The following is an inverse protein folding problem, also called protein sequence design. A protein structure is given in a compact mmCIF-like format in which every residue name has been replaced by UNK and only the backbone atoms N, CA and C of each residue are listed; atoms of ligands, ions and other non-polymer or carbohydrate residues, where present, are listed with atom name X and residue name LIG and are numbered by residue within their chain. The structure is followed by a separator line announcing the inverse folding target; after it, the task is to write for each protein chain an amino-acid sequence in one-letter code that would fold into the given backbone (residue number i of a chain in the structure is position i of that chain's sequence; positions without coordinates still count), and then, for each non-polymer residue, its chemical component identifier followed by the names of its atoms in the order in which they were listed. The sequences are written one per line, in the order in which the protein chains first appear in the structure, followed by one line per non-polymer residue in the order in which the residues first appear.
data_IF_842522792684
#
_entry.id   IF_842522792684
#
_cell.length_a   1.000
_cell.length_b   1.000
_cell.length_c   1.000
_cell.angle_alpha   90.00
_cell.angle_beta   90.00
_cell.angle_gamma   90.00
#
_symmetry.space_group_name_H-M   'P 1'
#
loop_
_entity.id
_entity.type
_entity.pdbx_description
1 polymer ?
#
# COMPACT_ATOMS: atom_id res chain seq x y z
N UNK A 1 6.20 -57.79 28.49
CA UNK A 1 7.44 -57.96 27.19
C UNK A 1 8.44 -57.03 27.91
N UNK A 2 9.56 -57.60 28.13
CA UNK A 2 11.11 -57.06 28.88
C UNK A 2 11.80 -56.00 28.52
N UNK A 3 12.03 -55.36 29.44
CA UNK A 3 12.82 -53.75 28.78
C UNK A 3 14.25 -53.66 28.61
N UNK A 4 14.29 -53.47 27.54
CA UNK A 4 15.56 -52.99 26.96
C UNK A 4 17.01 -52.96 27.96
N UNK A 5 18.28 -53.57 27.36
CA UNK A 5 19.66 -52.99 28.23
C UNK A 5 20.18 -52.02 28.47
N UNK A 6 20.79 -51.66 29.26
CA UNK A 6 21.30 -50.39 29.58
C UNK A 6 22.76 -50.79 29.48
N UNK A 7 23.55 -49.55 28.87
CA UNK A 7 24.49 -49.57 28.32
C UNK A 7 25.42 -48.57 28.92
N UNK A 8 26.67 -48.82 30.14
CA UNK A 8 27.06 -47.62 30.95
C UNK A 8 28.61 -47.41 29.83
N UNK A 9 28.89 -46.24 29.94
CA UNK A 9 30.32 -45.87 29.31
C UNK A 9 30.80 -44.89 30.27
N UNK A 10 31.60 -45.09 31.13
CA UNK A 10 32.43 -43.85 32.09
C UNK A 10 33.75 -43.71 31.62
N UNK A 11 33.86 -42.62 31.48
CA UNK A 11 36.07 -42.18 31.34
C UNK A 11 35.70 -40.61 30.62
N UNK A 12 35.81 -39.43 31.76
CA UNK A 12 36.60 -38.82 32.89
C UNK A 12 38.07 -39.10 31.28
N UNK A 13 38.77 -37.62 31.61
CA UNK A 13 39.93 -36.76 30.94
C UNK A 13 39.40 -34.95 30.82
N UNK A 14 39.77 -34.92 31.75
CA UNK A 14 40.71 -33.77 32.69
C UNK A 14 41.51 -33.86 31.69
N UNK A 15 41.57 -32.59 31.44
CA UNK A 15 43.16 -31.42 31.09
C UNK A 15 42.97 -30.01 30.50
N UNK A 16 43.19 -29.26 31.77
CA UNK A 16 43.14 -27.61 31.94
C UNK A 16 44.17 -26.81 30.97
N UNK A 17 44.15 -25.50 30.37
CA UNK A 17 44.77 -24.90 29.40
C UNK A 17 46.47 -24.51 30.47
N UNK A 18 47.19 -23.44 29.96
CA UNK A 18 47.17 -22.01 28.89
C UNK A 18 48.65 -22.05 28.34
N UNK A 19 48.75 -21.72 27.24
CA UNK A 19 49.37 -20.73 26.49
C UNK A 19 49.79 -19.24 26.54
N UNK A 20 50.28 -18.67 26.94
CA UNK A 20 50.34 -17.00 26.86
C UNK A 20 51.91 -16.84 25.96
N UNK A 21 51.51 -15.60 25.55
CA UNK A 21 53.04 -15.20 24.64
C UNK A 21 52.83 -14.36 23.57
N UNK A 22 53.11 -12.89 23.29
CA UNK A 22 53.83 -12.66 22.98
C UNK A 22 53.25 -12.06 21.34
N UNK A 23 53.51 -10.35 21.05
CA UNK A 23 54.41 -9.00 21.32
C UNK A 23 53.77 -7.76 20.73
N UNK A 24 53.95 -6.73 21.35
CA UNK A 24 53.64 -5.78 21.10
C UNK A 24 54.52 -5.51 19.50
N UNK A 25 53.96 -4.31 18.87
CA UNK A 25 55.07 -3.36 17.58
C UNK A 25 53.55 -2.30 17.51
N UNK A 26 54.48 -1.07 18.08
CA UNK A 26 53.53 -0.12 17.56
C UNK A 26 54.33 0.45 16.42
N UNK A 27 53.87 0.79 15.14
CA UNK A 27 54.43 2.00 14.24
C UNK A 27 53.62 2.76 13.62
N UNK A 28 53.74 3.78 14.21
CA UNK A 28 53.54 5.30 13.79
C UNK A 28 53.19 5.21 12.31
N UNK A 29 52.28 5.51 11.23
CA UNK A 29 52.10 6.53 9.83
C UNK A 29 51.14 7.43 10.07
N UNK A 30 51.32 8.54 10.21
CA UNK A 30 50.30 9.77 9.96
C UNK A 30 50.21 9.83 8.23
N UNK A 31 49.05 9.69 8.10
CA UNK A 31 48.91 10.47 6.57
C UNK A 31 47.73 11.04 6.77
N UNK A 32 47.39 12.42 6.24
CA UNK A 32 46.22 13.06 5.62
C UNK A 32 45.37 12.95 5.17
N UNK A 33 44.04 12.43 5.46
CA UNK A 33 43.13 12.67 4.66
C UNK A 33 41.85 13.21 5.05
N UNK A 34 41.58 14.29 4.15
CA UNK A 34 41.16 15.93 3.61
C UNK A 34 39.55 15.40 4.41
N UNK A 35 39.54 16.36 5.14
CA UNK A 35 37.66 16.88 5.82
C UNK A 35 36.94 16.92 4.25
N UNK A 36 36.50 16.12 3.64
CA UNK A 36 35.12 16.85 2.64
C UNK A 36 34.15 17.42 3.33
N UNK A 37 34.34 18.56 3.16
CA UNK A 37 32.95 19.74 3.39
C UNK A 37 31.93 19.41 2.42
N UNK A 38 31.05 18.65 3.05
CA UNK A 38 29.89 17.99 1.98
C UNK A 38 29.21 19.47 3.04
N UNK A 39 28.96 20.48 1.80
CA UNK A 39 28.00 21.60 1.75
C UNK A 39 26.36 20.84 1.87
N UNK A 40 26.04 21.20 2.70
CA UNK A 40 24.31 21.05 2.71
C UNK A 40 24.44 21.84 1.72
N UNK A 41 23.95 22.11 0.64
CA UNK A 41 23.06 22.89 0.05
C UNK A 41 21.66 22.92 0.18
N UNK A 42 21.48 23.72 1.40
CA UNK A 42 19.99 24.11 1.49
C UNK A 42 19.23 24.07 -0.03
N UNK A 43 18.76 22.81 0.01
CA UNK A 43 17.18 22.76 -1.20
C UNK A 43 16.14 23.22 0.01
N UNK A 44 16.26 24.02 -1.45
CA UNK A 44 14.96 25.37 -1.35
C UNK A 44 13.36 24.35 -1.07
N UNK A 45 13.49 23.92 -0.13
CA UNK A 45 12.07 23.07 0.56
C UNK A 45 10.95 24.45 0.14
N UNK A 46 10.32 24.36 -0.72
CA UNK A 46 9.34 25.17 -0.92
C UNK A 46 7.87 24.07 -0.21
N UNK A 47 7.95 25.01 1.05
CA UNK A 47 6.60 24.23 2.23
C UNK A 47 5.77 24.43 1.34
N UNK A 48 5.64 23.51 0.49
CA UNK A 48 3.99 23.78 0.32
C UNK A 48 2.77 22.82 1.44
N UNK A 49 2.13 24.26 2.17
CA UNK A 49 1.24 24.13 3.25
C UNK A 49 0.49 22.97 3.19
N UNK A 50 1.16 21.73 4.17
CA UNK A 50 0.18 20.49 4.37
C UNK A 50 -0.90 20.81 5.28
N UNK A 51 -2.10 20.52 4.84
CA UNK A 51 -3.42 20.68 5.35
C UNK A 51 -3.25 19.21 6.76
N UNK A 52 -3.66 20.15 8.09
CA UNK A 52 -3.00 19.66 9.28
C UNK A 52 -4.17 18.25 8.45
N UNK A 53 -5.69 17.97 7.78
CA UNK A 53 -5.70 16.85 7.42
C UNK A 53 -5.43 15.88 7.15
N UNK A 54 -4.39 16.52 6.08
CA UNK A 54 -3.12 15.83 5.40
C UNK A 54 -2.08 14.74 6.67
N UNK A 55 -1.93 15.42 7.68
CA UNK A 55 -1.07 15.17 8.29
C UNK A 55 -1.50 14.06 9.93
N UNK A 56 -2.98 14.61 9.87
CA UNK A 56 -3.74 13.81 10.98
C UNK A 56 -3.88 12.22 10.37
N UNK A 57 -4.15 12.39 9.07
CA UNK A 57 -4.47 10.96 7.93
C UNK A 57 -3.07 10.45 7.81
N UNK A 58 -2.08 10.72 7.53
CA UNK A 58 -0.80 10.21 7.92
C UNK A 58 0.14 10.06 8.76
N UNK A 59 -0.53 10.27 10.10
CA UNK A 59 -0.04 9.71 11.62
C UNK A 59 -1.36 8.34 12.00
N UNK A 60 -2.59 8.95 11.61
CA UNK A 60 -3.38 7.54 12.29
C UNK A 60 -2.65 6.61 11.12
N UNK A 61 -2.71 6.45 9.88
CA UNK A 61 -2.79 5.29 8.84
C UNK A 61 -1.31 4.65 9.71
N UNK A 62 -0.28 5.76 10.14
CA UNK A 62 0.80 4.97 9.57
C UNK A 62 1.10 3.98 11.36
N UNK A 63 0.05 4.31 12.66
CA UNK A 63 -0.38 3.80 13.32
C UNK A 63 -0.63 2.31 13.15
N UNK A 64 -2.09 2.28 12.33
CA UNK A 64 -2.54 1.34 11.79
C UNK A 64 -1.70 0.41 11.34
N UNK A 65 -0.93 0.71 10.48
CA UNK A 65 0.08 -0.11 9.63
C UNK A 65 0.60 -0.96 10.53
N UNK A 66 1.73 0.20 11.70
CA UNK A 66 2.28 -0.78 12.68
C UNK A 66 1.29 -1.50 13.78
N UNK A 67 0.43 -1.13 14.03
CA UNK A 67 0.02 -2.06 14.70
C UNK A 67 0.05 -3.65 13.84
N UNK A 68 -0.74 -3.45 12.53
CA UNK A 68 -1.27 -4.55 12.02
C UNK A 68 0.51 -5.50 11.34
N UNK A 69 1.48 -4.39 11.47
CA UNK A 69 2.83 -5.45 11.37
C UNK A 69 3.44 -5.99 12.57
N UNK A 70 2.99 -5.59 13.58
CA UNK A 70 2.89 -6.47 14.99
C UNK A 70 2.25 -7.16 15.17
N UNK A 71 0.80 -7.08 14.78
CA UNK A 71 -0.05 -8.27 14.99
C UNK A 71 0.35 -9.49 14.10
N UNK A 72 0.52 -9.35 12.94
CA UNK A 72 1.77 -10.29 12.02
C UNK A 72 2.51 -10.91 12.29
N UNK A 73 3.81 -9.91 12.28
CA UNK A 73 4.80 -10.74 13.66
C UNK A 73 4.62 -11.24 14.65
N UNK A 74 3.68 -11.04 15.60
CA UNK A 74 3.64 -12.03 16.47
C UNK A 74 3.03 -13.53 16.00
N UNK A 75 2.48 -13.54 15.01
CA UNK A 75 2.47 -15.09 14.64
C UNK A 75 3.64 -15.65 14.13
N UNK A 76 4.40 -15.29 13.82
CA UNK A 76 5.76 -16.00 13.36
C UNK A 76 5.66 -15.87 11.68
N UNK A 77 5.14 -14.86 11.22
CA UNK A 77 4.68 -14.44 9.63
C UNK A 77 5.91 -12.74 9.18
N UNK A 78 6.32 -12.94 8.29
CA UNK A 78 6.57 -11.66 8.12
C UNK A 78 5.82 -11.13 7.03
N UNK A 79 6.02 -9.21 7.08
CA UNK A 79 5.44 -8.65 6.24
C UNK A 79 5.92 -7.51 5.81
N UNK A 80 5.70 -6.86 4.37
CA UNK A 80 6.55 -5.66 3.85
C UNK A 80 5.94 -4.67 4.06
N UNK A 81 5.61 -2.99 4.81
CA UNK A 81 4.74 -2.19 4.98
C UNK A 81 5.20 -1.06 3.66
N UNK A 82 4.15 -1.02 2.45
CA UNK A 82 4.47 0.10 1.93
C UNK A 82 4.26 0.84 1.71
N UNK A 83 4.50 2.35 1.68
CA UNK A 83 4.24 3.69 1.43
C UNK A 83 3.08 3.70 0.25
N UNK A 84 1.72 4.01 0.42
CA UNK A 84 0.74 5.18 0.03
C UNK A 84 1.42 6.45 -0.31
N UNK A 85 1.57 6.96 -1.83
CA UNK A 85 1.88 8.17 -2.31
C UNK A 85 0.13 8.75 -2.10
N UNK A 86 -0.62 8.06 -3.01
CA UNK A 86 -2.37 8.90 -3.32
C UNK A 86 -3.12 7.54 -2.83
N UNK A 87 -4.11 7.88 -2.51
CA UNK A 87 -5.55 7.23 -2.89
C UNK A 87 -6.61 7.85 -3.45
N UNK A 88 -6.97 7.28 -4.57
CA UNK A 88 -8.51 7.59 -5.03
C UNK A 88 -9.36 6.25 -5.70
N UNK A 89 -10.46 6.55 -5.96
CA UNK A 89 -11.53 6.08 -6.56
C UNK A 89 -11.69 6.48 -7.92
N UNK A 90 -11.71 5.68 -9.01
CA UNK A 90 -11.92 5.75 -10.58
C UNK A 90 -13.29 5.59 -10.84
N UNK A 91 -14.64 6.18 -11.31
CA UNK A 91 -15.35 5.47 -11.64
C UNK A 91 -15.33 5.01 -13.02
N UNK A 92 -15.92 3.86 -13.47
CA UNK A 92 -15.82 3.21 -14.50
C UNK A 92 -17.57 3.38 -14.80
N UNK A 93 -17.92 4.43 -15.95
CA UNK A 93 -19.45 4.42 -16.83
C UNK A 93 -19.52 3.47 -17.83
N UNK A 94 -18.46 2.86 -18.24
CA UNK A 94 -18.78 2.56 -19.63
C UNK A 94 -19.44 0.73 -19.41
N UNK A 95 -19.91 0.37 -18.06
CA UNK A 95 -20.79 -1.20 -18.09
C UNK A 95 -21.97 -0.32 -17.99
N UNK A 96 -23.01 -1.10 -17.81
CA UNK A 96 -24.01 -1.24 -17.63
C UNK A 96 -24.63 -0.72 -16.17
N UNK A 97 -23.60 -0.74 -15.48
CA UNK A 97 -23.87 -0.19 -13.90
C UNK A 97 -22.42 0.49 -13.68
N UNK A 98 -22.63 1.78 -13.45
CA UNK A 98 -21.02 2.16 -12.50
C UNK A 98 -20.76 1.80 -11.57
N UNK A 99 -19.26 1.31 -11.61
CA UNK A 99 -18.34 0.70 -10.99
C UNK A 99 -17.15 1.16 -10.47
N UNK A 100 -17.00 1.45 -8.87
CA UNK A 100 -15.98 2.27 -8.12
C UNK A 100 -14.59 0.84 -8.40
N UNK A 101 -13.60 1.70 -8.96
CA UNK A 101 -12.34 1.14 -8.77
C UNK A 101 -10.95 1.85 -7.99
N UNK A 102 -10.87 1.25 -6.77
CA UNK A 102 -9.68 1.62 -6.22
C UNK A 102 -8.58 2.05 -6.88
N UNK A 103 -7.97 2.94 -6.67
CA UNK A 103 -6.74 3.36 -7.20
C UNK A 103 -5.65 3.22 -5.98
N UNK A 104 -4.65 2.76 -6.16
CA UNK A 104 -3.65 3.44 -5.01
C UNK A 104 -2.27 3.64 -6.01
N UNK A 105 -1.09 4.25 -5.57
CA UNK A 105 -0.25 4.72 -6.25
C UNK A 105 0.60 4.36 -4.64
N UNK A 106 1.74 3.75 -5.02
CA UNK A 106 2.25 3.16 -4.00
C UNK A 106 4.07 3.53 -4.72
N UNK A 107 4.79 3.81 -3.58
CA UNK A 107 6.34 4.30 -3.71
C UNK A 107 6.86 3.08 -3.70
N UNK A 108 7.05 2.29 -4.37
CA UNK A 108 7.79 0.91 -4.70
C UNK A 108 8.17 0.78 -6.07
N UNK A 109 9.25 -0.06 -6.34
CA UNK A 109 9.90 -0.46 -7.86
C UNK A 109 9.01 -1.67 -7.98
N UNK A 110 8.05 -2.39 -7.34
CA UNK A 110 7.55 -3.80 -7.88
C UNK A 110 6.56 -3.59 -8.77
N UNK A 111 6.73 -4.61 -9.51
CA UNK A 111 5.63 -4.92 -10.73
C UNK A 111 4.40 -5.38 -10.11
N UNK A 112 3.68 -4.72 -10.22
CA UNK A 112 2.51 -5.00 -9.59
C UNK A 112 1.27 -5.87 -10.33
N UNK A 113 2.13 -6.18 -11.65
CA UNK A 113 1.29 -7.36 -12.69
C UNK A 113 1.40 -8.38 -11.99
N UNK A 114 2.88 -9.18 -11.43
CA UNK A 114 2.93 -10.09 -10.60
C UNK A 114 2.26 -10.93 -9.41
N UNK A 115 1.21 -9.58 -8.82
CA UNK A 115 0.38 -9.65 -7.67
C UNK A 115 -0.83 -11.04 -7.97
N UNK A 116 -0.70 -11.88 -7.93
CA UNK A 116 -2.18 -12.97 -7.90
C UNK A 116 -3.26 -12.62 -6.81
N UNK A 117 -2.75 -12.68 -5.41
CA UNK A 117 -4.10 -12.38 -5.01
C UNK A 117 -4.21 -11.13 -4.05
N UNK A 118 -5.00 -10.35 -3.96
CA UNK A 118 -5.42 -9.41 -2.82
C UNK A 118 -6.42 -9.89 -2.03
N UNK A 119 -6.27 -9.89 -0.58
CA UNK A 119 -7.03 -9.57 0.72
C UNK A 119 -7.19 -8.39 1.45
N UNK A 120 -8.33 -8.46 1.74
CA UNK A 120 -8.79 -6.92 2.16
C UNK A 120 -9.33 -6.64 3.61
N UNK A 121 -9.27 -6.11 4.87
CA UNK A 121 -9.19 -6.48 5.80
C UNK A 121 -11.05 -5.50 5.97
N UNK A 122 -11.53 -5.98 7.16
CA UNK A 122 -12.87 -5.25 7.30
C UNK A 122 -12.70 -3.55 7.07
N UNK A 123 -13.20 -2.78 6.69
CA UNK A 123 -13.50 -1.48 7.31
C UNK A 123 -13.65 -1.26 8.31
N UNK A 124 -12.62 -0.11 8.96
CA UNK A 124 -12.86 0.54 9.98
C UNK A 124 -12.75 2.39 9.98
N UNK A 125 -13.89 2.79 10.12
CA UNK A 125 -14.03 4.71 9.63
C UNK A 125 -13.15 4.72 10.95
N UNK A 126 -12.74 5.94 9.54
CA UNK A 126 -11.62 7.27 9.75
C UNK A 126 -12.16 8.22 10.84
N UNK A 127 -11.25 8.33 11.86
CA UNK A 127 -11.91 9.45 13.08
C UNK A 127 -11.65 10.96 12.63
N UNK A 128 -11.18 10.90 11.71
CA UNK A 128 -10.97 12.31 11.32
C UNK A 128 -11.42 12.82 9.91
N UNK A 129 -12.43 12.35 9.18
CA UNK A 129 -13.74 12.43 7.83
C UNK A 129 -14.54 11.31 8.22
N UNK A 130 -15.72 12.15 8.23
CA UNK A 130 -17.42 11.25 7.97
C UNK A 130 -17.21 10.42 6.66
N UNK A 131 -17.76 9.70 6.38
CA UNK A 131 -18.20 8.81 5.63
C UNK A 131 -16.36 8.24 4.57
N UNK A 132 -15.87 8.19 5.45
CA UNK A 132 -14.53 7.67 5.09
C UNK A 132 -13.58 6.38 5.79
N UNK A 133 -13.98 5.45 5.33
CA UNK A 133 -13.11 4.34 5.77
C UNK A 133 -11.71 3.95 5.56
N UNK A 134 -10.92 2.60 6.11
CA UNK A 134 -9.52 2.61 6.14
C UNK A 134 -9.67 1.03 6.15
N UNK A 135 -9.33 0.74 5.00
CA UNK A 135 -8.55 -1.46 5.28
C UNK A 135 -7.26 -1.20 5.31
N UNK A 136 -6.76 -2.53 5.84
CA UNK A 136 -5.37 -2.98 5.16
C UNK A 136 -5.79 -3.85 3.76
N UNK A 137 -4.75 -3.83 3.01
CA UNK A 137 -5.17 -4.39 1.90
C UNK A 137 -3.39 -5.11 1.57
N UNK A 138 -3.62 -6.38 1.88
CA UNK A 138 -2.33 -7.47 1.75
C UNK A 138 -2.11 -7.88 0.25
N UNK A 139 -1.07 -7.90 -0.40
CA UNK A 139 -0.85 -8.15 -1.62
C UNK A 139 0.68 -9.41 -1.52
N UNK A 140 -0.34 -10.73 -2.55
CA UNK A 140 0.43 -12.00 -2.72
C UNK A 140 1.29 -12.18 -3.50
N UNK A 141 2.28 -12.29 -4.24
CA UNK A 141 3.03 -12.64 -5.31
C UNK A 141 3.22 -13.43 -5.76
N UNK A 142 3.07 -14.19 -6.97
CA UNK A 142 3.54 -15.27 -7.60
C UNK A 142 4.63 -16.16 -6.81
N UNK A 143 5.71 -15.54 -6.41
CA UNK A 143 6.96 -16.10 -5.34
C UNK A 143 6.49 -16.58 -4.52
N UNK A 144 7.20 -18.48 -4.00
CA UNK A 144 6.69 -18.39 -3.21
C UNK A 144 7.61 -18.26 -1.89
N UNK A 145 8.84 -17.90 -2.43
CA UNK A 145 9.69 -16.87 -1.11
C UNK A 145 9.87 -15.44 -1.07
N UNK A 146 8.09 -14.73 -2.13
CA UNK A 146 7.90 -13.73 -1.62
C UNK A 146 7.24 -12.97 0.03
N UNK A 147 7.87 -12.02 0.81
CA UNK A 147 7.31 -11.55 1.44
C UNK A 147 5.71 -10.85 1.35
N UNK A 148 4.97 -10.64 1.59
CA UNK A 148 3.34 -10.49 1.29
C UNK A 148 3.99 -9.11 1.87
N UNK A 149 2.75 -8.08 0.85
CA UNK A 149 3.16 -6.82 1.33
C UNK A 149 2.06 -6.33 1.60
N UNK A 150 2.04 -5.49 2.73
CA UNK A 150 0.68 -4.72 3.12
C UNK A 150 0.61 -2.98 2.80
N UNK A 151 -0.19 -2.66 2.36
CA UNK A 151 -0.48 -1.56 1.89
C UNK A 151 -1.48 -0.54 2.84
N UNK A 152 -1.82 0.47 3.30
CA UNK A 152 -3.28 1.10 3.75
C UNK A 152 -3.55 1.87 2.57
N UNK A 153 -5.28 1.73 2.73
CA UNK A 153 -6.30 1.96 2.08
C UNK A 153 -7.43 3.02 2.70
N UNK A 154 -7.28 4.13 2.24
CA UNK A 154 -8.22 4.77 2.93
C UNK A 154 -9.05 5.77 1.99
N UNK A 155 -10.62 5.11 1.90
CA UNK A 155 -11.22 5.27 0.40
C UNK A 155 -12.91 6.43 1.17
N UNK A 156 -13.87 7.16 0.27
CA UNK A 156 -15.29 7.58 0.80
C UNK A 156 -15.98 6.78 0.41
N UNK A 157 -16.90 6.23 1.22
CA UNK A 157 -18.14 5.50 1.83
C UNK A 157 -19.33 5.66 0.65
N UNK A 158 -19.72 7.09 0.37
CA UNK A 158 -20.36 8.16 -0.18
C UNK A 158 -20.32 8.28 -1.31
N UNK A 159 -19.38 7.82 -2.38
CA UNK A 159 -19.09 8.17 -3.70
C UNK A 159 -20.38 8.58 -4.62
N UNK A 160 -20.39 9.48 -4.89
CA UNK A 160 -21.47 10.06 -6.03
C UNK A 160 -20.96 10.76 -7.82
N UNK A 161 -21.42 10.72 -8.36
CA UNK A 161 -21.01 10.64 -10.02
C UNK A 161 -22.49 11.60 -10.47
N UNK A 162 -21.65 12.27 -11.62
CA UNK A 162 -22.81 11.98 -12.74
C UNK A 162 -22.55 11.27 -13.72
N UNK A 163 -23.59 11.27 -14.83
CA UNK A 163 -23.39 10.48 -15.93
C UNK A 163 -22.99 11.19 -17.26
N UNK A 164 -21.81 10.34 -17.92
CA UNK A 164 -21.46 11.17 -19.39
C UNK A 164 -22.08 11.30 -20.25
N UNK A 165 -22.20 12.60 -21.12
CA UNK A 165 -23.07 12.85 -22.00
C UNK A 165 -22.84 11.55 -22.76
N UNK A 166 -23.49 10.97 -23.50
CA UNK A 166 -23.65 10.58 -25.10
C UNK A 166 -23.90 11.10 -25.58
N UNK A 167 -22.86 11.64 -26.49
CA UNK A 167 -22.98 13.23 -27.73
C UNK A 167 -23.14 11.97 -29.14
N UNK A 168 -24.32 11.96 -28.94
CA UNK A 168 -24.96 11.06 -30.07
C UNK A 168 -25.35 11.91 -31.31
N UNK A 169 -24.68 13.40 -31.24
CA UNK A 169 -25.02 14.30 -32.40
C UNK A 169 -23.52 14.34 -32.77
N UNK A 170 -23.00 12.83 -34.62
CA UNK A 170 -22.50 13.33 -35.31
C UNK A 170 -23.81 13.11 -36.65
N UNK A 171 -24.65 13.97 -36.09
CA UNK A 171 -25.19 14.20 -37.81
C UNK A 171 -24.97 15.57 -38.34
N UNK A 172 -24.89 15.67 -39.75
CA UNK A 172 -24.43 17.56 -39.77
C UNK A 172 -25.81 17.89 -39.80
N UNK A 173 -25.83 19.28 -39.40
CA UNK A 173 -27.76 19.71 -39.11
C UNK A 173 -28.32 20.18 -40.77
N UNK A 174 -29.52 19.74 -40.62
CA UNK A 174 -30.48 19.97 -41.66
C UNK A 174 -31.48 20.71 -40.75
N UNK A 175 -31.98 21.78 -41.36
CA UNK A 175 -32.67 23.22 -40.19
C UNK A 175 -34.16 22.47 -39.87
N UNK A 176 -34.87 23.23 -38.94
CA UNK A 176 -35.60 23.92 -38.65
C UNK A 176 -36.52 22.90 -37.71
N UNK A 177 -36.46 23.92 -36.27
CA UNK A 177 -37.83 24.70 -35.30
C UNK A 177 -39.01 23.93 -35.28
N UNK A 178 -39.02 23.40 -34.03
CA UNK A 178 -40.00 24.23 -32.97
C UNK A 178 -40.37 23.62 -31.70
N UNK A 179 -40.15 24.52 -30.04
CA UNK A 179 -40.79 24.62 -29.27
C UNK A 179 -41.26 23.52 -28.28
N UNK A 180 -40.32 23.18 -27.37
CA UNK A 180 -41.11 23.10 -25.63
C UNK A 180 -40.18 23.82 -24.61
N UNK A 181 -39.99 24.73 -24.00
CA UNK A 181 -40.94 24.98 -22.99
C UNK A 181 -40.49 24.58 -21.42
N UNK A 182 -39.45 24.42 -20.89
CA UNK A 182 -39.23 24.60 -19.39
C UNK A 182 -38.55 23.53 -19.02
N UNK A 183 -37.65 23.71 -17.91
CA UNK A 183 -37.16 24.65 -17.17
C UNK A 183 -35.50 24.08 -17.28
N UNK A 184 -34.68 25.52 -16.82
CA UNK A 184 -33.40 25.54 -17.20
C UNK A 184 -32.89 25.34 -15.75
N UNK A 185 -32.98 24.11 -15.71
CA UNK A 185 -31.74 23.34 -14.61
C UNK A 185 -31.33 22.04 -15.09
N UNK A 186 -30.58 22.44 -15.82
CA UNK A 186 -29.71 20.94 -16.86
C UNK A 186 -28.99 20.18 -15.72
N UNK A 187 -29.44 19.73 -14.41
CA UNK A 187 -29.24 19.08 -13.14
C UNK A 187 -29.42 17.52 -13.13
N UNK A 188 -28.23 17.03 -13.87
CA UNK A 188 -28.25 15.80 -14.22
C UNK A 188 -28.66 14.55 -12.86
N UNK A 189 -29.17 13.70 -13.03
CA UNK A 189 -29.07 13.13 -11.67
C UNK A 189 -27.92 12.47 -11.45
N UNK A 190 -27.90 12.61 -10.18
CA UNK A 190 -26.35 12.28 -9.37
C UNK A 190 -26.50 10.29 -9.05
N UNK A 191 -25.45 9.49 -9.77
CA UNK A 191 -25.86 7.90 -9.37
C UNK A 191 -24.85 7.93 -8.33
N UNK A 192 -25.00 7.19 -7.21
CA UNK A 192 -24.55 6.86 -6.05
C UNK A 192 -24.01 5.24 -6.43
N UNK A 193 -22.15 5.56 -6.45
CA UNK A 193 -21.70 4.31 -7.04
C UNK A 193 -21.44 4.01 -5.39
N UNK A 194 -21.97 2.33 -5.74
CA UNK A 194 -21.40 1.73 -4.60
C UNK A 194 -19.76 1.16 -4.63
N UNK A 195 -18.85 1.45 -3.91
CA UNK A 195 -17.90 0.71 -3.93
C UNK A 195 -17.63 -0.45 -2.51
N UNK A 196 -17.81 -1.74 -3.77
CA UNK A 196 -17.67 -2.74 -2.71
C UNK A 196 -15.79 -3.83 -2.84
N UNK A 197 -15.42 -2.45 -2.80
CA UNK A 197 -13.71 -3.20 -2.63
C UNK A 197 -13.28 -4.19 -3.68
N UNK A 198 -14.07 -4.61 -4.70
CA UNK A 198 -13.82 -5.70 -5.63
C UNK A 198 -12.74 -5.26 -6.88
N UNK A 199 -12.41 -3.80 -7.33
CA UNK A 199 -12.05 -3.53 -8.60
C UNK A 199 -10.52 -2.58 -7.87
N UNK A 200 -9.55 -2.80 -8.21
CA UNK A 200 -8.18 -2.32 -7.96
C UNK A 200 -7.22 -1.91 -8.71
N UNK A 201 -6.84 -0.93 -9.03
CA UNK A 201 -5.78 -0.14 -9.80
C UNK A 201 -4.29 0.25 -9.26
N UNK A 202 -3.48 -0.35 -9.40
CA UNK A 202 -2.28 -0.69 -8.16
C UNK A 202 -1.19 0.45 -9.36
N UNK A 203 -0.71 1.54 -8.87
CA UNK A 203 0.34 2.17 -9.82
C UNK A 203 1.75 2.22 -9.11
N UNK A 204 2.90 2.07 -9.78
CA UNK A 204 4.58 1.60 -8.68
C UNK A 204 4.67 3.18 -8.85
N UNK A 205 6.01 3.22 -8.44
CA UNK A 205 7.06 4.71 -8.56
C UNK A 205 7.19 5.00 -9.82
N UNK A 206 7.46 3.97 -10.69
CA UNK A 206 7.69 4.23 -12.20
C UNK A 206 6.44 4.54 -13.10
N UNK A 207 5.09 4.65 -12.69
CA UNK A 207 3.62 4.85 -13.05
C UNK A 207 3.39 4.01 -14.10
N UNK A 208 4.12 2.36 -14.30
CA UNK A 208 3.16 1.14 -13.77
C UNK A 208 2.03 1.04 -13.59
N UNK A 209 0.84 0.28 -14.39
CA UNK A 209 -0.45 0.17 -13.60
C UNK A 209 -0.58 -1.02 -14.24
N UNK A 210 -1.04 -1.55 -13.12
CA UNK A 210 -1.90 -2.94 -12.75
C UNK A 210 -3.23 -3.10 -12.24
N UNK A 211 -3.98 -3.63 -12.99
CA UNK A 211 -5.62 -3.81 -12.88
C UNK A 211 -5.88 -5.29 -12.31
N UNK A 212 -6.59 -5.40 -10.98
CA UNK A 212 -7.08 -6.34 -10.16
C UNK A 212 -8.14 -6.63 -9.82
N UNK A 213 -8.57 -8.12 -9.72
CA UNK A 213 -10.07 -8.18 -9.50
C UNK A 213 -10.07 -9.02 -8.16
N UNK A 214 -10.89 -8.87 -7.22
CA UNK A 214 -11.12 -9.60 -6.34
C UNK A 214 -12.47 -10.22 -6.45
N UNK A 215 -12.37 -11.50 -6.77
CA UNK A 215 -13.34 -12.54 -6.88
C UNK A 215 -14.33 -12.90 -5.55
N UNK A 216 -13.46 -13.81 -4.92
CA UNK A 216 -13.71 -13.67 -3.78
C UNK A 216 -13.12 -13.45 -1.65
N UNK A 217 -13.59 -12.92 -1.03
CA UNK A 217 -13.13 -12.06 0.20
C UNK A 217 -12.76 -13.41 0.74
N UNK A 218 -11.79 -13.61 1.55
CA UNK A 218 -11.21 -14.23 2.55
C UNK A 218 -10.71 -13.22 3.74
N UNK A 219 -11.31 -14.25 4.74
CA UNK A 219 -11.50 -13.19 6.37
C UNK A 219 -10.02 -13.41 6.33
N UNK A 220 -9.06 -12.88 7.00
CA UNK A 220 -7.97 -12.55 7.48
C UNK A 220 -7.96 -12.12 8.76
#
# INVERSE_FOLDING_TARGET
MPPPPRSRIRGRGRGRPPGAGATARKKHATEASQALDFEESADSTVSMDVSQETTDAKTWIKERVDQEVARIRATGTSIEPLIAKNFGIVVNLSRKKATAINRIEIDSAVDFRSVQQIMVSAGVPYPHKEGYEYVNVLLFVESMDSTPMLVPYLYDTKLKTQEPVEDDNQEPPVEASSSSTGPSDNQRPWINVKNNLTEWLLVNAQNARARHRIDEYHEI
#
